data_IF_121590324752
#
_entry.id   IF_121590324752
#
_cell.length_a   1.000
_cell.length_b   1.000
_cell.length_c   1.000
_cell.angle_alpha   90.00
_cell.angle_beta   90.00
_cell.angle_gamma   90.00
#
_symmetry.space_group_name_H-M   'P 1'
#
loop_
_entity.id
_entity.type
_entity.pdbx_description
1 polymer ?
#
# COMPACT_ATOMS: atom_id res chain seq x y z
N UNK A 1 11.46 -20.53 -5.98
CA UNK A 1 11.10 -19.61 -4.77
C UNK A 1 9.66 -19.60 -5.02
N UNK A 2 9.01 -19.78 -4.23
CA UNK A 2 6.94 -19.37 -3.78
C UNK A 2 7.18 -18.10 -4.27
N UNK A 3 6.20 -17.46 -5.35
CA UNK A 3 5.71 -16.27 -5.39
C UNK A 3 4.87 -16.32 -3.84
N UNK A 4 5.24 -14.88 -3.00
CA UNK A 4 3.76 -14.78 -2.46
C UNK A 4 3.32 -13.64 -2.42
N UNK A 5 1.62 -14.25 -3.35
CA UNK A 5 0.96 -13.05 -3.85
C UNK A 5 -0.39 -13.21 -2.75
N UNK A 6 -1.17 -12.18 -2.12
CA UNK A 6 -2.31 -12.12 -1.02
C UNK A 6 -2.66 -10.38 -1.85
N UNK A 7 -4.06 -10.52 -1.83
CA UNK A 7 -4.82 -9.54 -2.11
C UNK A 7 -5.48 -9.04 -0.92
N UNK A 8 -5.59 -7.59 -0.47
CA UNK A 8 -5.57 -6.97 0.86
C UNK A 8 -6.24 -5.72 0.30
N UNK A 9 -7.18 -5.14 1.49
CA UNK A 9 -7.41 -4.23 1.30
C UNK A 9 -6.60 -3.26 2.49
N UNK A 10 -5.91 -2.12 2.81
CA UNK A 10 -5.10 -1.52 3.73
C UNK A 10 -6.08 -0.57 4.43
N UNK A 11 -6.30 -0.56 6.12
CA UNK A 11 -7.12 0.21 6.76
C UNK A 11 -5.91 0.98 7.30
N UNK A 12 -6.84 2.13 7.63
CA UNK A 12 -5.87 2.97 8.53
C UNK A 12 -5.99 2.95 9.91
N UNK A 13 -5.15 2.39 10.87
CA UNK A 13 -5.45 2.06 12.62
C UNK A 13 -5.55 3.57 13.12
N UNK A 14 -5.54 5.04 12.71
CA UNK A 14 -5.66 6.03 13.54
C UNK A 14 -7.29 6.44 13.13
N UNK A 15 -7.97 6.07 12.04
CA UNK A 15 -8.87 6.24 11.45
C UNK A 15 -9.67 4.85 10.93
N UNK A 16 -9.92 3.93 11.58
CA UNK A 16 -10.45 3.06 11.15
C UNK A 16 -11.46 2.99 9.55
N UNK A 17 -12.44 4.29 9.96
CA UNK A 17 -13.27 4.01 8.66
C UNK A 17 -12.71 4.30 6.79
N UNK A 18 -11.31 4.59 7.10
CA UNK A 18 -10.78 4.47 5.97
C UNK A 18 -9.28 3.93 5.13
N UNK A 19 -9.21 3.87 4.22
CA UNK A 19 -8.28 2.43 3.63
C UNK A 19 -7.19 3.64 2.27
N UNK A 20 -6.33 3.01 2.13
CA UNK A 20 -5.48 3.14 1.12
C UNK A 20 -6.19 3.06 0.03
N UNK A 21 -6.39 4.34 -0.82
CA UNK A 21 -7.29 4.24 -2.21
C UNK A 21 -6.14 5.13 -2.97
N UNK A 22 -6.08 4.24 -4.43
CA UNK A 22 -5.15 5.13 -5.14
C UNK A 22 -5.91 6.00 -6.27
N UNK A 23 -5.16 7.19 -6.96
CA UNK A 23 -5.67 8.12 -7.93
C UNK A 23 -5.70 7.65 -8.93
N UNK A 24 -6.46 8.06 -10.20
CA UNK A 24 -5.63 8.73 -11.12
C UNK A 24 -4.54 8.96 -11.78
N UNK A 25 -4.16 10.32 -10.24
CA UNK A 25 -3.09 11.26 -10.92
C UNK A 25 -1.85 10.56 -9.81
N UNK A 26 -1.56 8.95 -9.86
CA UNK A 26 -0.55 8.58 -9.72
C UNK A 26 -0.48 8.75 -7.81
N UNK A 27 -1.70 9.62 -6.83
CA UNK A 27 -1.51 9.56 -5.47
C UNK A 27 -1.91 8.20 -4.74
N UNK A 28 -1.48 8.62 -3.46
CA UNK A 28 -1.73 7.47 -2.19
C UNK A 28 -2.39 8.46 -1.35
N UNK A 29 -3.72 7.89 -0.90
CA UNK A 29 -4.12 8.51 0.02
C UNK A 29 -5.27 7.62 1.26
N UNK A 30 -6.14 8.39 2.01
CA UNK A 30 -6.70 7.35 2.84
C UNK A 30 -8.35 8.22 2.33
N UNK A 31 -8.97 7.21 1.79
CA UNK A 31 -10.43 7.44 1.69
C UNK A 31 -11.68 6.53 2.75
N UNK A 32 -12.47 7.33 2.79
CA UNK A 32 -13.78 6.10 3.99
C UNK A 32 -13.61 4.96 2.21
N UNK A 33 -14.41 3.90 2.52
CA UNK A 33 -15.41 2.72 1.90
C UNK A 33 -16.61 3.56 1.46
N UNK A 34 -16.45 3.99 0.06
CA UNK A 34 -17.58 4.73 -0.60
C UNK A 34 -18.21 3.11 -1.67
N UNK A 35 -19.49 2.94 -0.59
CA UNK A 35 -20.04 1.99 -1.20
C UNK A 35 -20.73 2.40 -2.53
N UNK A 36 -19.88 1.94 -4.07
CA UNK A 36 -20.41 2.16 -5.17
C UNK A 36 -20.89 0.49 -5.32
N UNK A 37 -22.26 0.83 -6.10
CA UNK A 37 -22.64 -0.68 -6.39
C UNK A 37 -22.34 -1.49 -7.20
N UNK A 38 -20.92 -1.81 -7.29
CA UNK A 38 -20.10 -2.84 -8.13
C UNK A 38 -19.64 -3.78 -7.42
N UNK A 39 -20.01 -4.82 -8.16
CA UNK A 39 -20.31 -6.13 -7.90
C UNK A 39 -19.26 -7.35 -7.50
N UNK A 40 -18.15 -6.91 -8.05
CA UNK A 40 -17.35 -7.24 -8.71
C UNK A 40 -16.03 -7.71 -7.25
N UNK A 41 -16.20 -7.09 -6.11
CA UNK A 41 -15.18 -7.86 -5.49
C UNK A 41 -16.02 -8.08 -3.88
N UNK A 42 -17.04 -8.47 -3.86
CA UNK A 42 -18.01 -8.54 -2.76
C UNK A 42 -18.88 -7.10 -2.34
N UNK A 43 -19.60 -7.32 -1.14
CA UNK A 43 -20.06 -5.99 -1.07
C UNK A 43 -18.76 -4.83 -0.69
N UNK A 44 -18.73 -3.40 -1.27
CA UNK A 44 -18.55 -2.49 -0.43
C UNK A 44 -16.97 -1.95 -1.38
N UNK A 45 -16.21 -2.59 -1.62
CA UNK A 45 -14.96 -2.42 -2.55
C UNK A 45 -14.87 -1.43 -3.65
N UNK A 46 -13.89 -0.55 -3.77
CA UNK A 46 -13.45 -0.09 -5.16
C UNK A 46 -12.23 -0.45 -5.39
N UNK A 47 -11.88 -0.70 -6.44
CA UNK A 47 -10.88 -1.82 -7.27
C UNK A 47 -9.71 -0.95 -7.05
N UNK A 48 -9.90 0.55 -6.39
CA UNK A 48 -8.58 1.51 -6.25
C UNK A 48 -7.89 1.64 -4.59
N UNK A 49 -8.94 0.64 -4.29
CA UNK A 49 -8.65 0.45 -2.72
C UNK A 49 -8.29 -0.95 -2.77
N UNK A 50 -7.93 -1.89 -3.53
CA UNK A 50 -7.86 -3.12 -3.17
C UNK A 50 -6.48 -3.23 -3.74
N UNK A 51 -5.38 -3.88 -2.42
CA UNK A 51 -4.31 -3.80 -3.23
C UNK A 51 -3.04 -5.23 -3.39
N UNK A 52 -2.21 -5.45 -4.05
CA UNK A 52 -1.33 -7.01 -4.25
C UNK A 52 0.12 -6.96 -3.66
N UNK A 53 -0.43 -7.66 -2.36
CA UNK A 53 1.33 -8.01 -2.23
C UNK A 53 2.09 -9.07 -2.94
N UNK A 54 2.93 -8.20 -3.71
CA UNK A 54 3.92 -9.42 -4.65
C UNK A 54 5.20 -9.43 -4.17
N UNK A 55 5.94 -10.65 -3.14
CA UNK A 55 7.18 -11.05 -3.24
C UNK A 55 7.63 -12.46 -3.01
N UNK A 56 8.28 -11.83 -2.54
CA UNK A 56 9.48 -13.27 -2.53
C UNK A 56 10.36 -13.71 -1.09
N UNK A 57 10.07 -14.83 -0.12
CA UNK A 57 10.75 -14.92 0.94
C UNK A 57 10.99 -14.47 1.97
N UNK A 58 11.68 -13.36 1.99
CA UNK A 58 12.00 -12.51 2.92
C UNK A 58 11.29 -11.17 3.71
N UNK A 59 10.63 -11.03 3.32
CA UNK A 59 9.37 -10.41 4.05
C UNK A 59 9.92 -8.88 3.24
N UNK A 60 10.13 -8.66 1.55
CA UNK A 60 10.40 -7.99 0.94
C UNK A 60 9.20 -8.22 0.09
N UNK A 61 8.56 -7.04 -0.31
CA UNK A 61 7.44 -6.99 -1.37
C UNK A 61 7.20 -5.49 -1.88
N UNK A 62 6.27 -5.89 -3.03
CA UNK A 62 6.17 -4.82 -3.82
C UNK A 62 4.42 -4.75 -3.55
N UNK A 63 3.80 -3.35 -3.74
CA UNK A 63 2.46 -3.52 -3.45
C UNK A 63 2.09 -2.62 -4.59
N UNK A 64 1.28 -3.02 -5.41
CA UNK A 64 0.26 -3.39 -6.44
C UNK A 64 -0.57 -2.84 -6.35
N UNK A 65 -1.41 -1.60 -6.66
CA UNK A 65 -2.69 -1.63 -6.94
C UNK A 65 -3.31 -1.98 -8.10
N UNK A 66 -4.47 -2.53 -7.81
CA UNK A 66 -5.53 -3.37 -8.79
C UNK A 66 -6.55 -2.45 -9.62
N UNK A 67 -6.38 -1.14 -9.95
CA UNK A 67 -7.11 0.04 -10.94
C UNK A 67 -7.35 -0.57 -11.70
N UNK A 68 -8.76 -0.38 -12.09
CA UNK A 68 -9.21 -1.19 -13.20
C UNK A 68 -9.14 -0.24 -14.87
N UNK A 69 -8.60 0.82 -14.86
CA UNK A 69 -8.68 1.73 -16.03
C UNK A 69 -7.16 1.91 -16.43
N UNK A 70 -6.09 1.15 -15.64
CA UNK A 70 -4.74 0.90 -15.98
C UNK A 70 -4.19 0.02 -16.88
N UNK A 71 -3.86 0.05 -17.87
CA UNK A 71 -3.32 -1.10 -18.83
C UNK A 71 -1.94 -1.63 -18.32
N UNK A 72 -1.38 -1.10 -17.24
CA UNK A 72 -0.38 -1.85 -16.32
C UNK A 72 -0.24 -1.91 -15.13
N UNK A 73 0.25 -2.88 -14.22
CA UNK A 73 0.45 -2.72 -12.40
C UNK A 73 0.79 -1.20 -12.47
N UNK A 74 -0.02 -0.46 -11.27
CA UNK A 74 0.62 0.53 -10.65
C UNK A 74 1.31 0.20 -9.45
N UNK A 75 2.13 0.30 -8.88
CA UNK A 75 3.21 0.15 -7.51
C UNK A 75 3.30 1.48 -6.90
N UNK A 76 3.20 0.72 -5.43
CA UNK A 76 3.55 2.07 -3.90
C UNK A 76 4.87 2.16 -4.10
N UNK A 77 5.39 3.26 -4.26
CA UNK A 77 6.93 4.10 -4.65
C UNK A 77 7.30 4.83 -3.81
N UNK A 78 8.43 4.89 -3.06
CA UNK A 78 8.58 5.78 -2.43
C UNK A 78 9.99 6.60 -3.11
N UNK A 79 9.72 7.77 -2.75
CA UNK A 79 10.67 9.02 -3.54
C UNK A 79 11.31 9.59 -2.42
N UNK A 80 12.66 9.47 -2.05
CA UNK A 80 13.37 9.69 -1.23
C UNK A 80 13.57 11.44 -1.36
N UNK A 81 13.69 11.64 -2.65
CA UNK A 81 14.20 13.19 -3.17
C UNK A 81 13.24 13.60 -3.21
N UNK A 82 12.08 13.80 -3.30
CA UNK A 82 10.78 14.18 -3.27
C UNK A 82 10.29 14.77 -1.70
N UNK A 83 10.16 16.10 -0.70
CA UNK A 83 10.07 16.26 0.23
C UNK A 83 8.75 16.48 0.15
N UNK A 84 7.85 16.84 -1.13
CA UNK A 84 6.43 16.75 -1.14
C UNK A 84 5.69 15.94 -1.28
N UNK A 85 5.95 14.80 -1.32
CA UNK A 85 5.51 13.61 -2.06
C UNK A 85 6.66 12.27 -2.01
N UNK A 86 6.67 12.13 -0.71
CA UNK A 86 7.85 10.57 -0.77
C UNK A 86 6.99 9.31 -0.97
N UNK A 87 5.16 9.35 -1.08
CA UNK A 87 5.07 8.10 -1.81
C UNK A 87 3.73 8.78 -2.62
N UNK A 88 4.22 7.59 -3.80
CA UNK A 88 2.89 7.87 -5.18
C UNK A 88 3.07 6.42 -5.47
N UNK A 89 1.51 6.04 -6.35
CA UNK A 89 2.21 5.39 -7.35
C UNK A 89 2.55 5.29 -8.91
N UNK A 90 3.27 4.48 -9.20
CA UNK A 90 4.20 4.76 -10.66
C UNK A 90 4.05 3.02 -11.15
N UNK A 91 4.34 3.05 -12.86
CA UNK A 91 4.45 1.65 -13.06
C UNK A 91 5.07 0.80 -12.53
N UNK A 92 4.55 -0.07 -12.59
CA UNK A 92 5.05 -1.35 -11.99
C UNK A 92 6.96 -1.53 -12.25
N UNK A 93 7.82 -1.73 -12.18
CA UNK A 93 9.31 -2.14 -12.41
C UNK A 93 9.66 -3.06 -11.40
N UNK A 94 9.64 -4.74 -12.34
CA UNK A 94 10.36 -5.42 -11.47
C UNK A 94 11.65 -5.46 -10.63
N UNK A 95 12.10 -5.46 -9.71
CA UNK A 95 13.65 -4.81 -8.80
C UNK A 95 13.64 -3.43 -8.76
N UNK A 96 12.92 -2.92 -8.75
CA UNK A 96 13.07 -1.45 -8.84
C UNK A 96 13.30 -1.13 -7.31
N UNK A 97 14.11 -0.93 -6.64
CA UNK A 97 14.80 -0.65 -5.07
C UNK A 97 13.51 0.45 -4.28
N UNK A 98 13.06 1.41 -5.28
CA UNK A 98 11.52 2.24 -4.73
C UNK A 98 10.58 2.10 -4.95
N UNK A 99 10.11 1.08 -5.35
CA UNK A 99 9.17 -0.13 -5.01
C UNK A 99 8.94 -1.56 -4.42
N UNK A 100 10.23 -1.87 -3.52
CA UNK A 100 10.29 -2.74 -2.90
C UNK A 100 10.14 -2.36 -1.07
N UNK A 101 9.84 -2.59 -0.86
CA UNK A 101 9.54 -2.99 1.10
C UNK A 101 9.82 -4.37 1.93
N UNK A 102 10.24 -3.88 2.88
CA UNK A 102 10.52 -4.80 3.68
C UNK A 102 8.81 -4.53 4.52
N UNK A 103 8.61 -5.75 4.83
CA UNK A 103 6.54 -5.50 5.80
C UNK A 103 6.73 -6.29 7.25
N UNK A 104 6.53 -6.12 8.01
CA UNK A 104 6.59 -6.27 9.65
C UNK A 104 4.83 -6.36 10.03
N UNK A 105 4.45 -7.59 9.78
CA UNK A 105 2.91 -8.05 10.32
C UNK A 105 2.67 -8.77 11.64
N UNK A 106 2.17 -8.06 12.00
CA UNK A 106 1.88 -9.21 13.18
C UNK A 106 0.67 -10.28 13.26
N UNK A 107 -0.02 -11.22 14.29
CA UNK A 107 -0.62 -12.22 14.38
C UNK A 107 -2.09 -11.19 14.53
N UNK A 108 -2.13 -9.91 14.17
CA UNK A 108 -3.66 -8.75 14.31
C UNK A 108 -4.05 -8.90 13.04
N UNK A 109 -3.02 -8.70 12.17
CA UNK A 109 -2.84 -8.52 11.17
C UNK A 109 -2.42 -6.79 10.90
N UNK A 110 -1.86 -5.85 12.34
CA UNK A 110 -1.73 -4.81 12.02
C UNK A 110 -0.35 -5.17 11.19
N UNK A 111 0.02 -4.03 10.41
CA UNK A 111 1.51 -4.06 9.82
C UNK A 111 2.01 -2.61 9.73
N UNK A 112 3.42 -2.49 9.08
CA UNK A 112 3.89 -1.31 9.22
C UNK A 112 4.94 -2.20 7.73
N UNK A 113 5.74 -1.00 6.90
CA UNK A 113 6.50 -1.02 5.65
C UNK A 113 7.50 -0.19 6.13
N UNK A 114 8.56 -0.30 5.80
CA UNK A 114 9.98 0.00 5.71
C UNK A 114 10.81 0.19 4.19
N UNK A 115 11.21 1.15 3.58
CA UNK A 115 11.81 1.47 2.43
C UNK A 115 13.28 0.28 2.58
N UNK A 116 13.33 -0.11 1.32
CA UNK A 116 14.48 -0.96 1.36
C UNK A 116 15.73 -0.23 0.83
N UNK A 117 15.85 1.32 0.98
CA UNK A 117 16.42 2.32 0.78
C UNK A 117 17.02 2.90 1.37
N UNK A 118 16.08 3.32 2.56
CA UNK A 118 16.25 3.69 3.87
C UNK A 118 15.56 3.00 4.79
N UNK A 119 16.59 1.69 5.80
CA UNK A 119 16.23 0.93 6.38
C UNK A 119 15.86 1.92 7.50
N UNK A 120 15.61 3.31 7.79
CA UNK A 120 15.24 3.67 8.68
C UNK A 120 13.82 4.46 8.89
N UNK A 121 13.48 4.41 7.71
CA UNK A 121 12.24 4.88 7.37
C UNK A 121 11.11 4.03 7.21
N UNK A 122 9.94 4.17 7.73
CA UNK A 122 8.63 3.62 7.50
C UNK A 122 7.82 4.40 7.19
N UNK A 123 7.19 3.81 6.21
CA UNK A 123 5.56 4.70 6.28
C UNK A 123 4.81 4.39 7.21
N UNK A 124 4.05 5.54 6.96
CA UNK A 124 3.05 5.72 7.87
C UNK A 124 1.73 7.09 7.75
N UNK A 125 0.48 6.87 8.42
CA UNK A 125 -0.37 7.73 7.89
C UNK A 125 -0.12 8.93 8.90
N UNK A 126 -0.69 10.38 8.25
CA UNK A 126 -1.25 11.54 8.95
C UNK A 126 -1.79 12.24 8.07
N UNK A 127 -3.08 12.68 8.46
CA UNK A 127 -4.11 14.12 7.66
C UNK A 127 -4.75 13.51 6.42
N UNK A 128 -4.76 11.96 6.34
CA UNK A 128 -5.26 11.29 4.99
C UNK A 128 -3.79 11.24 3.95
N UNK A 129 -2.71 11.56 4.58
CA UNK A 129 -1.42 11.04 3.61
C UNK A 129 -0.57 10.33 3.98
N UNK A 130 0.37 9.56 3.31
CA UNK A 130 1.09 8.71 3.83
C UNK A 130 2.56 9.60 3.96
N UNK A 131 3.11 9.28 4.49
CA UNK A 131 4.12 10.11 5.00
C UNK A 131 5.68 9.10 5.76
N UNK A 132 6.75 9.40 6.03
CA UNK A 132 7.61 8.61 6.40
C UNK A 132 7.82 9.21 8.00
N UNK A 133 8.44 8.13 8.85
CA UNK A 133 8.71 7.93 10.31
C UNK A 133 10.02 7.36 10.80
N UNK A 134 11.05 7.68 11.73
CA UNK A 134 12.35 6.94 12.61
C UNK A 134 11.40 5.94 13.28
N UNK A 135 9.68 5.89 13.82
CA UNK A 135 9.76 5.18 14.57
C UNK A 135 8.78 3.70 14.49
N UNK A 136 8.65 2.92 14.78
CA UNK A 136 8.29 1.53 14.36
C UNK A 136 7.05 1.03 15.10
N UNK A 137 6.47 1.98 15.04
CA UNK A 137 5.22 1.16 15.58
C UNK A 137 4.12 1.06 14.26
N UNK A 138 3.21 0.06 14.50
CA UNK A 138 1.76 0.01 13.55
C UNK A 138 1.07 1.24 13.17
N UNK A 139 0.98 1.25 11.66
CA UNK A 139 -0.07 2.51 11.45
C UNK A 139 -1.05 1.65 10.97
N UNK A 140 -1.34 0.19 10.32
CA UNK A 140 -2.56 -0.10 9.22
C UNK A 140 -2.64 -1.73 9.59
N UNK A 141 -3.66 -1.73 9.22
CA UNK A 141 -4.26 -3.13 9.42
C UNK A 141 -4.17 -3.62 8.17
N UNK A 142 -4.20 -5.07 7.82
CA UNK A 142 -4.25 -6.07 6.74
C UNK A 142 -5.96 -6.67 6.38
N UNK A 143 -7.07 -6.53 5.28
CA UNK A 143 -7.70 -7.70 5.47
C UNK A 143 -7.52 -8.23 4.18
N UNK A 144 -7.59 -9.36 3.99
CA UNK A 144 -7.42 -10.40 3.13
C UNK A 144 -8.37 -10.53 2.51
N UNK A 145 -8.61 -10.67 0.85
CA UNK A 145 -9.67 -11.22 0.40
C UNK A 145 -9.95 -12.31 -0.46
#
# INVERSE_FOLDING_TARGET
MSLYTKTVTIQNLSDTTTYWTTTNNYHVYFEELKDDNTPRFGPSRKPNQVWLFWGSGDNIVSILSVQCDKNQPLAFTYNPDCEKQLFTVRPYVPYNVTQLFKITIDNGGNFSLQSVIDSKKFAISNDRNIDTSNFSTYQWKLTYL
#
